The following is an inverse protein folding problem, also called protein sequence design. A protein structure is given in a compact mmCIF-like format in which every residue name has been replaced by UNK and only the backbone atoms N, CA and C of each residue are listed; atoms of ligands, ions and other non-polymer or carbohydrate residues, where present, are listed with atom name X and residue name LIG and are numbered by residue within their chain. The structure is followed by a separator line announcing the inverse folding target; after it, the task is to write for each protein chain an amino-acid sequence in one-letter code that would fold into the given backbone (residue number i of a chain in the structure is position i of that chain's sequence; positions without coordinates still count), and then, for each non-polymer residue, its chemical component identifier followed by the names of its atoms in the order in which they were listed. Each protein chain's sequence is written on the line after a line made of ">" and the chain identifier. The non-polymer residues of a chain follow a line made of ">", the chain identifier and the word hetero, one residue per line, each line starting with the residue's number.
data_IF_493400294437
#
_entry.id   IF_493400294437
#
_cell.length_a   1.000
_cell.length_b   1.000
_cell.length_c   1.000
_cell.angle_alpha   90.00
_cell.angle_beta   90.00
_cell.angle_gamma   90.00
#
_symmetry.space_group_name_H-M   'P 1'
#
loop_
_entity.id
_entity.type
_entity.pdbx_description
1 polymer ?
#
# COMPACT_ATOMS: atom_id res chain seq x y z
N UNK A 1 -0.82 0.17 -34.93
CA UNK A 1 -0.76 1.23 -33.45
C UNK A 1 -0.93 -0.07 -32.25
N UNK A 2 0.26 0.31 -31.76
CA UNK A 2 0.88 -0.67 -30.61
C UNK A 2 0.03 0.39 -29.32
N UNK A 3 -1.09 -0.08 -28.73
CA UNK A 3 -1.36 0.80 -27.67
C UNK A 3 -0.77 -0.26 -26.79
N UNK A 4 0.76 0.66 -26.65
CA UNK A 4 1.17 0.19 -25.39
C UNK A 4 0.54 0.45 -24.18
N UNK A 5 0.25 -0.46 -23.44
CA UNK A 5 -0.56 -0.18 -22.17
C UNK A 5 1.13 0.28 -21.73
N UNK A 6 1.34 1.17 -21.22
CA UNK A 6 1.95 2.19 -20.79
C UNK A 6 1.94 2.10 -19.11
N UNK A 7 3.08 1.65 -18.44
CA UNK A 7 2.96 0.97 -16.83
C UNK A 7 3.88 1.64 -16.48
N UNK A 8 3.49 2.58 -15.53
CA UNK A 8 4.00 3.71 -14.41
C UNK A 8 4.68 2.50 -13.25
N UNK A 9 6.26 2.90 -13.35
CA UNK A 9 6.67 2.63 -11.85
C UNK A 9 7.04 3.68 -11.21
N UNK A 10 6.85 3.28 -9.72
CA UNK A 10 6.88 4.05 -8.35
C UNK A 10 7.68 3.12 -7.68
N UNK A 11 8.89 3.76 -6.98
CA UNK A 11 9.89 3.64 -6.01
C UNK A 11 9.42 3.80 -4.58
N UNK A 12 8.97 2.80 -4.01
CA UNK A 12 8.75 2.96 -2.20
C UNK A 12 10.25 2.88 -1.57
N UNK A 13 10.74 4.00 -1.31
CA UNK A 13 11.68 4.51 -0.26
C UNK A 13 12.09 4.68 1.08
N UNK A 14 12.42 4.14 1.94
CA UNK A 14 12.41 4.45 3.24
C UNK A 14 13.74 6.03 3.69
N UNK A 15 12.94 6.95 4.12
CA UNK A 15 13.41 8.27 4.59
C UNK A 15 14.26 8.35 6.18
N UNK A 16 13.14 7.77 6.99
CA UNK A 16 13.54 7.78 8.18
C UNK A 16 12.95 6.14 8.80
N UNK A 17 12.80 6.42 10.11
CA UNK A 17 12.41 5.10 10.45
C UNK A 17 11.17 5.58 10.20
N UNK A 18 10.54 4.43 10.52
CA UNK A 18 8.81 4.00 9.47
C UNK A 18 8.24 4.96 9.12
N UNK A 19 9.16 6.18 8.45
CA UNK A 19 8.69 6.95 6.95
C UNK A 19 9.02 6.86 5.71
N UNK A 20 8.30 6.41 4.85
CA UNK A 20 8.45 5.91 3.35
C UNK A 20 8.20 7.31 2.36
N UNK A 21 8.88 7.56 1.43
CA UNK A 21 8.21 7.99 0.18
C UNK A 21 8.32 7.02 -0.95
N UNK A 22 6.83 7.59 -1.90
CA UNK A 22 6.86 6.81 -3.33
C UNK A 22 7.15 7.65 -4.48
N UNK A 23 8.08 7.73 -5.30
CA UNK A 23 8.59 7.92 -6.44
C UNK A 23 8.50 7.24 -7.05
N UNK A 24 8.14 9.05 -8.82
CA UNK A 24 7.74 8.14 -10.15
C UNK A 24 9.21 9.21 -10.42
N UNK A 25 10.07 8.34 -10.54
CA UNK A 25 11.47 8.96 -11.12
C UNK A 25 11.84 10.00 -9.50
N UNK A 26 11.75 11.11 -10.43
CA UNK A 26 12.63 12.23 -9.25
C UNK A 26 11.42 13.20 -8.35
N UNK A 27 9.89 12.55 -9.28
CA UNK A 27 8.98 13.33 -8.61
C UNK A 27 8.13 12.99 -7.79
N UNK A 28 7.82 12.86 -6.07
CA UNK A 28 7.01 12.56 -4.77
C UNK A 28 5.89 12.54 -5.63
N UNK A 29 4.86 11.49 -5.82
CA UNK A 29 3.67 10.81 -5.26
C UNK A 29 2.97 10.67 -4.30
N UNK A 30 3.64 10.04 -3.40
CA UNK A 30 3.33 9.76 -2.02
C UNK A 30 4.16 10.00 -0.92
N UNK A 31 3.71 10.24 0.59
CA UNK A 31 4.63 9.67 1.60
C UNK A 31 3.37 8.93 2.49
N UNK A 32 4.46 8.23 3.74
CA UNK A 32 4.05 7.12 4.65
C UNK A 32 4.28 6.91 5.77
N UNK A 33 3.60 7.73 6.80
CA UNK A 33 4.27 7.24 8.54
C UNK A 33 3.41 6.30 8.90
N UNK A 34 4.14 5.05 9.26
CA UNK A 34 3.59 4.11 10.18
C UNK A 34 3.64 4.02 11.57
N UNK A 35 3.59 4.19 12.86
CA UNK A 35 4.31 4.14 13.90
C UNK A 35 4.31 2.74 14.24
N UNK A 36 5.51 2.31 14.86
CA UNK A 36 6.05 1.07 14.79
C UNK A 36 4.74 -0.25 15.73
N UNK A 37 4.01 0.93 17.20
CA UNK A 37 3.76 0.02 17.99
C UNK A 37 2.07 0.71 18.17
N UNK A 38 1.44 0.87 16.47
CA UNK A 38 0.04 1.28 16.69
C UNK A 38 -0.17 0.87 15.17
N UNK A 39 -1.92 0.64 15.26
CA UNK A 39 -2.21 0.42 14.05
C UNK A 39 -2.84 1.37 13.18
N UNK A 40 -2.31 1.63 12.01
CA UNK A 40 -2.87 2.58 11.11
C UNK A 40 -1.70 3.59 10.90
N UNK A 41 -1.93 4.52 10.34
CA UNK A 41 -0.91 5.71 9.99
C UNK A 41 -1.12 6.79 9.53
N UNK A 42 -0.68 7.57 9.16
CA UNK A 42 -0.55 8.97 8.25
C UNK A 42 0.21 8.41 6.74
N UNK A 43 -0.27 9.52 6.25
CA UNK A 43 0.60 9.90 4.91
C UNK A 43 0.00 11.35 4.08
N UNK A 44 0.70 11.33 2.73
CA UNK A 44 -0.24 12.51 1.84
C UNK A 44 -0.10 11.58 0.48
N UNK A 45 -1.14 11.85 -0.18
CA UNK A 45 -1.34 11.27 -1.83
C UNK A 45 -1.96 12.83 -2.36
N UNK A 46 -1.56 12.79 -3.66
CA UNK A 46 -1.95 14.01 -4.61
C UNK A 46 -2.29 15.29 -4.00
N UNK A 47 -1.65 15.90 -3.18
CA UNK A 47 -1.76 17.09 -2.24
C UNK A 47 -2.73 16.61 -0.81
N UNK A 48 -3.55 15.93 -0.74
CA UNK A 48 -3.55 15.44 0.49
C UNK A 48 -3.13 15.39 1.32
N UNK A 49 -3.07 15.74 2.83
CA UNK A 49 -3.22 14.93 4.09
C UNK A 49 -3.84 13.44 4.36
N UNK A 50 -3.41 12.60 4.74
CA UNK A 50 -4.56 11.06 4.52
C UNK A 50 -4.05 10.71 5.85
N UNK A 51 -4.83 10.12 6.62
CA UNK A 51 -5.35 9.55 8.03
C UNK A 51 -5.82 8.02 7.41
N UNK A 52 -5.00 6.99 8.34
CA UNK A 52 -5.52 5.42 8.02
C UNK A 52 -5.90 5.18 9.32
N UNK A 53 -6.99 4.64 9.37
CA UNK A 53 -7.55 3.88 10.72
C UNK A 53 -7.79 2.55 10.53
N UNK A 54 -7.45 2.10 11.93
CA UNK A 54 -7.67 0.25 11.54
C UNK A 54 -8.80 0.34 12.58
N UNK A 55 -10.08 0.13 11.99
CA UNK A 55 -11.04 -0.27 13.09
C UNK A 55 -11.93 -1.82 13.06
N UNK A 56 -12.22 -2.12 14.02
CA UNK A 56 -13.12 -3.30 13.81
C UNK A 56 -12.32 -4.42 14.89
N UNK A 57 -12.93 -4.97 15.80
CA UNK A 57 -12.63 -5.69 16.84
C UNK A 57 -12.70 -8.17 16.00
N UNK A 58 -13.49 -7.86 14.82
CA UNK A 58 -13.27 -9.26 14.66
C UNK A 58 -13.23 -9.21 13.30
N UNK A 59 -13.21 -8.26 12.57
CA UNK A 59 -12.49 -7.95 11.25
C UNK A 59 -11.51 -6.85 11.37
N UNK A 60 -10.48 -6.96 10.88
CA UNK A 60 -9.99 -5.34 10.90
C UNK A 60 -10.49 -4.43 9.63
N UNK A 61 -10.84 -3.59 9.55
CA UNK A 61 -11.09 -2.92 8.23
C UNK A 61 -10.25 -1.48 8.39
N UNK A 62 -9.33 -1.07 7.26
CA UNK A 62 -8.14 0.13 7.46
C UNK A 62 -9.25 0.90 6.36
N UNK A 63 -9.29 2.19 6.97
CA UNK A 63 -10.06 3.19 6.71
C UNK A 63 -9.04 4.74 6.20
N UNK A 64 -9.41 4.95 4.69
CA UNK A 64 -8.07 6.01 4.69
C UNK A 64 -9.23 7.15 4.32
N UNK A 65 -8.55 8.05 5.08
CA UNK A 65 -9.22 9.56 4.85
C UNK A 65 -8.47 10.54 4.43
N UNK A 66 -9.18 11.76 4.54
CA UNK A 66 -8.55 13.15 4.26
C UNK A 66 -8.60 13.80 5.42
N UNK A 67 -7.48 13.68 6.14
CA UNK A 67 -7.42 14.68 7.19
C UNK A 67 -8.11 16.10 7.37
N UNK A 68 -7.89 16.67 6.37
CA UNK A 68 -8.82 18.08 6.74
C UNK A 68 -10.17 17.91 6.52
N UNK A 69 -10.79 17.44 5.84
CA UNK A 69 -12.68 17.20 5.42
C UNK A 69 -12.72 15.71 6.29
N UNK A 70 -12.03 14.90 6.53
CA UNK A 70 -12.79 13.43 7.18
C UNK A 70 -13.83 12.90 6.06
N UNK A 71 -13.69 12.99 5.05
CA UNK A 71 -13.81 12.26 3.99
C UNK A 71 -13.05 11.53 3.36
N UNK A 72 -13.96 10.31 3.76
CA UNK A 72 -13.33 8.77 3.41
C UNK A 72 -13.15 8.49 2.06
N UNK A 73 -11.68 8.71 1.32
CA UNK A 73 -10.89 7.95 0.31
C UNK A 73 -10.81 6.32 -0.45
N UNK A 74 -10.84 5.43 0.86
CA UNK A 74 -10.36 4.37 0.36
C UNK A 74 -11.35 3.42 1.74
N UNK A 75 -11.51 1.85 1.58
CA UNK A 75 -11.57 1.19 2.39
C UNK A 75 -10.75 -0.20 2.17
N UNK A 76 -10.00 -0.72 3.32
CA UNK A 76 -9.78 -2.10 2.89
C UNK A 76 -10.45 -3.31 4.06
N UNK A 77 -11.18 -4.11 3.41
CA UNK A 77 -11.61 -5.01 4.15
C UNK A 77 -11.37 -6.45 4.21
N UNK A 78 -10.65 -6.91 4.52
CA UNK A 78 -10.06 -8.63 4.13
C UNK A 78 -9.24 -7.91 3.29
N UNK A 79 -9.93 -8.64 1.75
CA UNK A 79 -9.06 -8.97 0.52
C UNK A 79 -9.84 -7.45 -0.64
N UNK A 80 -11.24 -7.14 0.10
CA UNK A 80 -11.74 -6.25 -0.64
C UNK A 80 -11.08 -4.96 -0.12
N UNK A 81 -10.87 -3.92 -1.63
CA UNK A 81 -10.20 -2.62 -1.32
C UNK A 81 -11.25 -1.88 -2.34
N UNK A 82 -11.77 -0.70 -1.45
CA UNK A 82 -12.68 0.16 -2.26
C UNK A 82 -11.96 1.55 -2.63
N UNK A 83 -11.83 1.69 -3.33
CA UNK A 83 -11.06 3.44 -3.88
C UNK A 83 -12.32 3.96 -4.73
N UNK A 84 -11.98 5.64 -4.01
CA UNK A 84 -13.26 6.11 -4.13
C UNK A 84 -13.20 6.74 -5.64
N UNK A 85 -14.05 6.71 -6.83
CA UNK A 85 -14.24 7.19 -8.05
C UNK A 85 -13.25 5.43 -8.83
N UNK A 86 -12.82 4.72 -8.23
CA UNK A 86 -12.81 3.43 -8.94
C UNK A 86 -13.32 2.16 -8.74
N UNK A 87 -13.43 1.42 -9.60
CA UNK A 87 -14.23 -0.32 -9.22
C UNK A 87 -13.86 -0.39 -8.42
N UNK A 88 -14.42 -1.41 -7.30
CA UNK A 88 -13.60 -2.37 -6.42
C UNK A 88 -12.70 -3.19 -6.63
N UNK A 89 -11.42 -3.08 -6.37
CA UNK A 89 -10.96 -4.50 -6.41
C UNK A 89 -10.38 -5.37 -5.84
N UNK A 90 -9.44 -6.57 -5.83
CA UNK A 90 -9.23 -7.48 -4.73
C UNK A 90 -7.81 -7.38 -4.61
N UNK A 91 -7.32 -7.18 -3.56
CA UNK A 91 -5.66 -7.34 -2.77
C UNK A 91 -5.87 -8.89 -2.67
N UNK A 92 -5.03 -9.35 -4.24
CA UNK A 92 -3.92 -10.89 -4.08
C UNK A 92 -2.61 -10.91 -4.19
N UNK A 93 -1.87 -11.91 -3.68
CA UNK A 93 -0.85 -12.56 -3.98
C UNK A 93 -1.03 -13.25 -5.49
N UNK A 94 0.38 -12.41 -6.40
CA UNK A 94 -0.15 -12.99 -7.85
C UNK A 94 1.23 -14.29 -8.04
N UNK A 95 1.77 -14.48 -6.87
CA UNK A 95 2.74 -15.54 -7.33
C UNK A 95 4.26 -14.95 -6.47
N UNK A 96 5.22 -16.30 -6.20
CA UNK A 96 6.22 -16.35 -5.50
C UNK A 96 7.51 -14.96 -5.73
N UNK A 97 7.01 -14.57 -7.14
CA UNK A 97 8.15 -13.43 -7.42
C UNK A 97 7.43 -12.34 -8.51
N UNK A 98 6.25 -12.19 -8.09
CA UNK A 98 5.58 -11.35 -9.04
C UNK A 98 4.72 -10.39 -7.62
N UNK A 99 4.84 -10.67 -6.58
CA UNK A 99 3.92 -9.47 -5.36
C UNK A 99 2.35 -9.58 -5.27
N UNK A 100 2.07 -8.66 -5.08
CA UNK A 100 0.97 -8.30 -4.75
C UNK A 100 0.19 -7.52 -5.53
N UNK A 101 -1.27 -7.46 -5.82
CA UNK A 101 -1.90 -6.73 -6.79
C UNK A 101 -3.40 -6.22 -6.19
N UNK A 102 -3.77 -5.24 -6.73
CA UNK A 102 -5.27 -4.85 -7.07
C UNK A 102 -5.27 -5.37 -8.27
N UNK A 103 -6.48 -5.86 -8.13
CA UNK A 103 -6.88 -6.81 -9.53
C UNK A 103 -8.70 -6.78 -9.24
N UNK A 104 -9.04 -5.91 -10.54
CA UNK A 104 -10.30 -5.88 -11.09
C UNK A 104 -10.87 -6.38 -11.20
N UNK A 105 -11.98 -6.36 -11.54
CA UNK A 105 -13.79 -7.19 -11.79
C UNK A 105 -13.08 -8.14 -12.86
N UNK A 106 -12.45 -7.74 -13.34
CA UNK A 106 -11.89 -8.64 -15.13
C UNK A 106 -10.72 -10.05 -14.73
N UNK A 107 -10.13 -10.10 -13.71
CA UNK A 107 -9.44 -10.59 -13.09
C UNK A 107 -7.93 -9.93 -13.48
N UNK A 108 -7.86 -8.90 -14.31
CA UNK A 108 -6.17 -8.52 -14.30
C UNK A 108 -5.51 -7.97 -13.12
N UNK A 109 -4.70 -7.55 -13.08
CA UNK A 109 -3.90 -6.70 -12.28
C UNK A 109 -3.61 -5.57 -12.65
N UNK A 110 -3.80 -4.34 -12.15
CA UNK A 110 -4.46 -2.94 -12.64
C UNK A 110 -2.96 -2.24 -11.95
N UNK A 111 -2.46 -2.63 -10.30
CA UNK A 111 -1.35 -2.51 -9.95
C UNK A 111 -0.47 -3.43 -9.20
N UNK A 112 0.40 -4.22 -9.02
CA UNK A 112 1.83 -4.91 -9.19
C UNK A 112 2.81 -3.88 -7.78
N UNK A 113 2.69 -5.08 -6.63
CA UNK A 113 3.81 -3.54 -5.99
C UNK A 113 4.14 -4.94 -5.18
N UNK A 114 5.91 -4.81 -5.33
CA UNK A 114 6.97 -5.96 -4.34
C UNK A 114 7.83 -5.27 -3.20
N UNK A 115 7.61 -5.90 -2.02
CA UNK A 115 8.96 -5.13 -0.94
C UNK A 115 9.68 -6.65 -0.71
N UNK A 116 10.62 -5.65 -0.60
CA UNK A 116 11.87 -6.10 0.00
C UNK A 116 12.41 -5.87 1.39
N UNK A 117 12.11 -6.65 2.22
CA UNK A 117 12.96 -6.50 3.46
C UNK A 117 14.03 -6.49 3.70
N UNK A 118 14.71 -5.55 3.77
CA UNK A 118 16.35 -5.78 4.50
C UNK A 118 16.37 -5.99 6.45
N UNK A 119 17.19 -5.92 6.66
CA UNK A 119 17.49 -6.25 7.95
C UNK A 119 17.13 -5.12 8.94
N UNK A 120 17.40 -3.87 8.59
CA UNK A 120 16.77 -2.39 9.01
C UNK A 120 15.84 -1.63 7.84
N UNK A 121 15.64 -1.74 6.93
CA UNK A 121 15.32 -1.16 5.69
C UNK A 121 13.92 -1.84 4.32
N UNK A 122 12.97 -1.41 4.93
CA UNK A 122 11.88 -1.84 4.11
C UNK A 122 12.19 -1.23 2.52
N UNK A 123 12.46 -1.31 1.18
CA UNK A 123 11.85 -1.07 0.30
C UNK A 123 11.26 -1.46 -1.07
N UNK A 124 10.65 -0.78 -1.85
CA UNK A 124 9.55 -1.94 -2.69
C UNK A 124 9.68 -0.83 -4.12
N UNK A 125 9.01 -1.64 -4.88
CA UNK A 125 8.75 -1.24 -6.42
C UNK A 125 7.04 -0.94 -6.32
N UNK A 126 6.06 -0.64 -7.20
CA UNK A 126 4.49 -0.38 -7.42
C UNK A 126 4.53 0.03 -9.16
N UNK A 127 3.98 -0.63 -9.90
CA UNK A 127 3.55 -0.96 -11.71
C UNK A 127 2.42 -0.84 -11.53
N UNK A 128 2.15 0.59 -11.35
CA UNK A 128 0.42 0.39 -12.40
C UNK A 128 0.15 0.81 -13.86
N UNK A 129 -0.88 0.55 -14.39
CA UNK A 129 -1.62 0.52 -15.46
C UNK A 129 -2.09 2.38 -15.52
N UNK A 130 -1.57 2.86 -16.93
CA UNK A 130 -2.01 4.29 -17.48
C UNK A 130 -3.10 4.16 -16.83
N UNK A 131 -3.32 5.10 -17.15
CA UNK A 131 -5.21 5.63 -16.71
C UNK A 131 -5.45 5.93 -15.36
N UNK A 132 -4.87 4.82 -14.01
CA UNK A 132 -4.97 5.34 -13.14
C UNK A 132 -3.96 6.46 -12.46
N UNK A 133 -4.86 7.49 -11.36
CA UNK A 133 -3.68 8.34 -10.65
C UNK A 133 -3.01 7.15 -9.72
N UNK A 134 -2.11 7.48 -9.59
CA UNK A 134 -0.98 6.89 -8.99
C UNK A 134 -0.82 6.86 -6.88
N UNK A 135 -1.43 7.68 -7.05
CA UNK A 135 -0.75 8.41 -5.43
C UNK A 135 -1.69 7.26 -4.35
N UNK A 136 -2.96 7.32 -4.42
CA UNK A 136 -3.65 6.70 -3.45
C UNK A 136 -3.38 5.33 -3.54
N UNK A 137 -3.60 4.59 -4.79
CA UNK A 137 -3.26 3.15 -4.60
C UNK A 137 -2.20 2.62 -4.25
N UNK A 138 -0.97 3.32 -4.84
CA UNK A 138 -0.07 3.22 -4.21
C UNK A 138 0.42 3.45 -3.21
N UNK A 139 0.25 4.51 -2.32
CA UNK A 139 0.39 4.58 -0.63
C UNK A 139 -0.28 3.27 -0.44
N UNK A 140 -1.51 2.40 -0.46
CA UNK A 140 -2.49 1.83 0.02
C UNK A 140 -1.26 0.90 -0.05
N UNK A 141 -1.31 -0.05 -1.54
CA UNK A 141 -0.34 -1.06 -1.61
C UNK A 141 0.92 -1.11 -0.95
N UNK A 142 1.61 0.41 -0.79
CA UNK A 142 2.75 0.02 0.16
C UNK A 142 2.01 -0.11 1.53
N UNK A 143 1.33 0.22 2.04
CA UNK A 143 1.14 0.45 3.61
C UNK A 143 0.77 -1.50 3.59
N UNK A 144 -0.36 -1.93 2.82
CA UNK A 144 -0.69 -3.30 3.15
C UNK A 144 0.49 -3.96 3.14
N UNK A 145 1.53 -4.17 2.10
CA UNK A 145 2.93 -5.07 1.97
C UNK A 145 3.72 -4.34 3.76
N UNK A 146 4.59 -3.30 3.75
CA UNK A 146 4.64 -2.90 5.12
C UNK A 146 3.82 -3.45 6.03
N UNK A 147 2.76 -3.68 6.59
CA UNK A 147 2.10 -4.35 7.56
C UNK A 147 2.09 -5.54 7.30
N UNK A 148 1.95 -6.54 6.26
CA UNK A 148 2.35 -8.13 6.50
C UNK A 148 3.59 -8.31 6.60
N UNK A 149 4.64 -7.41 6.24
CA UNK A 149 6.18 -7.59 6.69
C UNK A 149 6.54 -7.52 8.34
N UNK A 150 5.54 -6.42 8.62
CA UNK A 150 5.43 -6.13 10.14
C UNK A 150 5.21 -7.46 11.10
N UNK A 151 4.25 -7.71 10.25
CA UNK A 151 3.32 -9.11 11.16
C UNK A 151 4.50 -10.50 11.01
N UNK A 152 4.99 -10.17 9.99
CA UNK A 152 5.83 -11.78 9.46
C UNK A 152 6.92 -11.53 10.22
N UNK A 153 7.68 -10.27 10.67
CA UNK A 153 8.36 -10.14 11.49
C UNK A 153 8.29 -10.38 13.24
N UNK A 154 7.20 -10.05 13.35
CA UNK A 154 6.93 -10.05 14.93
C UNK A 154 6.18 -11.97 15.23
N UNK A 155 5.85 -12.78 14.24
CA UNK A 155 5.55 -13.79 14.33
C UNK A 155 7.43 -14.65 14.08
N UNK A 156 7.58 -14.29 13.49
CA UNK A 156 9.62 -14.75 13.59
C UNK A 156 10.08 -14.93 14.58
N UNK A 157 9.58 -13.27 15.72
CA UNK A 157 10.27 -12.79 17.13
C UNK A 157 9.50 -13.58 18.07
N UNK A 158 8.30 -13.99 17.95
CA UNK A 158 7.98 -15.03 18.52
C UNK A 158 8.21 -16.29 18.96
N UNK A 159 8.36 -16.97 17.99
CA UNK A 159 9.11 -18.14 17.44
C UNK A 159 10.45 -18.15 18.21
N UNK A 160 11.29 -17.42 17.79
CA UNK A 160 12.52 -17.58 18.55
C UNK A 160 12.85 -17.32 20.12
N UNK A 161 11.48 -16.47 20.52
CA UNK A 161 11.06 -16.39 21.95
C UNK A 161 10.58 -17.48 22.85
N UNK A 162 9.81 -18.64 22.21
CA UNK A 162 9.40 -19.81 22.52
C UNK A 162 10.27 -21.20 23.08
N UNK A 163 11.49 -20.50 21.69
CA UNK A 163 12.87 -21.68 21.86
C UNK A 163 13.58 -21.31 23.23
#
# INVERSE_FOLDING_TARGET
>A
MDDETSVKLLLLQPTRRREWEIREGEELVAELSLPAMRSGGRGSAAGRELEIRTQGMLRREHVVTDAATGEELARVRGHAVELRGIESAEWKSLGRDQGSGLVGPGGEPWLRAKVKSGAFRTTGQVEIAAGHDPALPSLIAAYLLIRKADEAAAAASATVAAT
#
